data_IF_737761754086
#
_entry.id   IF_737761754086
#
_cell.length_a   1.000
_cell.length_b   1.000
_cell.length_c   1.000
_cell.angle_alpha   90.00
_cell.angle_beta   90.00
_cell.angle_gamma   90.00
#
_symmetry.space_group_name_H-M   'P 1'
#
loop_
_entity.id
_entity.type
_entity.pdbx_description
1 polymer ?
#
# COMPACT_ATOMS: atom_id res chain seq x y z
N UNK A 1 -0.60 5.15 -11.28
CA UNK A 1 -1.68 4.79 -10.01
C UNK A 1 -2.71 4.71 -10.31
N UNK A 2 -3.27 5.70 -10.65
CA UNK A 2 -4.90 5.41 -11.18
C UNK A 2 -5.53 4.15 -11.65
N UNK A 3 -5.28 3.30 -12.92
CA UNK A 3 -5.30 2.45 -12.82
C UNK A 3 -5.77 1.25 -11.99
N UNK A 4 -4.87 1.26 -11.01
CA UNK A 4 -4.92 0.55 -9.70
C UNK A 4 -6.04 0.70 -8.67
N UNK A 5 -6.42 1.90 -9.13
CA UNK A 5 -7.43 2.05 -8.00
C UNK A 5 -8.58 2.25 -8.37
N UNK A 6 -8.82 2.32 -9.87
CA UNK A 6 -10.20 1.83 -10.48
C UNK A 6 -10.45 0.58 -10.36
N UNK A 7 -9.34 -0.46 -10.60
CA UNK A 7 -9.28 -1.59 -10.40
C UNK A 7 -9.78 -2.22 -8.88
N UNK A 8 -9.06 -1.74 -7.88
CA UNK A 8 -9.63 -1.93 -6.46
C UNK A 8 -11.19 -1.39 -6.43
N UNK A 9 -11.80 -0.33 -6.61
CA UNK A 9 -12.92 -0.06 -6.46
C UNK A 9 -14.27 -0.68 -7.54
N UNK A 10 -13.58 -1.40 -8.39
CA UNK A 10 -14.57 -1.95 -8.96
C UNK A 10 -14.67 -3.41 -8.66
N UNK A 11 -13.51 -4.12 -7.68
CA UNK A 11 -13.48 -5.05 -6.99
C UNK A 11 -14.29 -5.41 -5.68
N UNK A 12 -14.77 -3.73 -5.62
CA UNK A 12 -15.21 -3.84 -3.71
C UNK A 12 -17.05 -3.67 -3.81
N UNK A 13 -17.63 -4.01 -5.53
CA UNK A 13 -19.07 -3.70 -5.29
C UNK A 13 -19.34 -5.41 -5.53
N UNK A 14 -20.67 -6.06 -4.86
CA UNK A 14 -21.30 -7.28 -4.89
C UNK A 14 -20.70 -8.77 -5.09
N UNK A 15 -20.79 -8.57 -3.42
CA UNK A 15 -20.93 -10.38 -3.18
C UNK A 15 -19.29 -10.81 -3.50
N UNK A 16 -18.74 -12.04 -2.32
CA UNK A 16 -17.73 -12.95 -2.55
C UNK A 16 -17.59 -13.47 -3.86
N UNK A 17 -17.46 -12.63 -4.97
CA UNK A 17 -17.16 -13.05 -6.29
C UNK A 17 -15.72 -13.63 -6.28
N UNK A 18 -15.40 -14.74 -6.59
CA UNK A 18 -14.44 -15.42 -5.76
C UNK A 18 -13.48 -14.47 -6.93
N UNK A 19 -13.24 -14.78 -8.18
CA UNK A 19 -12.44 -13.96 -8.98
C UNK A 19 -12.41 -12.77 -8.35
N UNK A 20 -13.14 -11.98 -8.17
CA UNK A 20 -12.75 -10.40 -7.95
C UNK A 20 -12.18 -10.49 -6.66
N UNK A 21 -12.39 -11.10 -5.83
CA UNK A 21 -11.49 -11.61 -3.79
C UNK A 21 -9.97 -11.79 -4.20
N UNK A 22 -10.43 -12.56 -5.13
CA UNK A 22 -8.45 -13.46 -5.79
C UNK A 22 -8.04 -12.38 -6.31
N UNK A 23 -8.43 -11.38 -7.54
CA UNK A 23 -7.95 -10.52 -7.91
C UNK A 23 -7.41 -9.19 -6.75
N UNK A 24 -8.20 -9.13 -6.03
CA UNK A 24 -8.14 -7.93 -4.65
C UNK A 24 -7.04 -8.46 -3.81
N UNK A 25 -6.62 -10.01 -3.68
CA UNK A 25 -5.28 -10.82 -3.02
C UNK A 25 -3.98 -9.93 -3.31
N UNK A 26 -4.37 -10.57 -5.15
CA UNK A 26 -2.98 -10.31 -5.62
C UNK A 26 -2.62 -8.84 -5.90
N UNK A 27 -3.49 -7.88 -5.36
CA UNK A 27 -3.59 -6.75 -5.66
C UNK A 27 -2.86 -6.13 -4.62
N UNK A 28 -3.01 -6.55 -2.89
CA UNK A 28 -2.71 -6.42 -1.96
C UNK A 28 -1.41 -6.78 -1.48
N UNK A 29 -1.22 -8.03 -2.77
CA UNK A 29 0.37 -8.15 -2.08
C UNK A 29 1.37 -7.12 -3.54
N UNK A 30 0.58 -6.45 -4.12
CA UNK A 30 1.52 -6.10 -5.30
C UNK A 30 1.23 -4.75 -4.35
N UNK A 31 0.61 -3.92 -3.96
CA UNK A 31 0.83 -2.60 -2.84
C UNK A 31 2.32 -2.93 -1.90
N UNK A 32 1.71 -4.28 -1.25
CA UNK A 32 2.49 -4.36 0.01
C UNK A 32 3.96 -4.50 -0.66
N UNK A 33 4.44 -5.44 -1.76
CA UNK A 33 5.93 -5.37 -2.42
C UNK A 33 5.91 -4.10 -2.89
N UNK A 34 5.32 -3.18 -3.11
CA UNK A 34 5.87 -1.45 -3.62
C UNK A 34 6.12 -1.15 -2.28
N UNK A 35 5.71 -1.24 -1.62
CA UNK A 35 6.08 -0.57 -0.04
C UNK A 35 7.58 -0.93 0.68
N UNK A 36 8.03 -2.55 0.20
CA UNK A 36 8.97 -2.72 0.61
C UNK A 36 10.02 -2.49 -0.47
N UNK A 37 10.01 -2.19 -1.70
CA UNK A 37 10.44 -1.75 -2.77
C UNK A 37 11.14 -0.17 -2.34
N UNK A 38 9.69 0.71 -1.93
CA UNK A 38 10.09 2.07 -1.55
C UNK A 38 11.12 2.04 -0.07
N UNK A 39 10.90 1.55 0.52
CA UNK A 39 11.63 1.33 1.82
C UNK A 39 13.60 1.10 1.43
N UNK A 40 13.20 -0.15 0.52
CA UNK A 40 14.87 -0.45 0.56
C UNK A 40 15.47 0.89 -0.74
N UNK A 41 14.97 1.33 -1.60
CA UNK A 41 15.12 2.34 -2.44
C UNK A 41 15.44 3.52 -1.74
N UNK A 42 14.52 4.40 -1.21
CA UNK A 42 14.99 5.25 -0.09
C UNK A 42 16.21 4.91 1.09
N UNK A 43 16.50 4.07 1.65
CA UNK A 43 17.70 3.53 2.77
C UNK A 43 18.62 3.58 2.39
N UNK A 44 18.73 3.35 0.44
CA UNK A 44 20.37 3.33 -0.01
C UNK A 44 20.56 5.10 -0.13
N UNK A 45 21.74 5.66 0.44
CA UNK A 45 22.41 6.78 0.37
C UNK A 45 22.86 7.35 -1.04
N UNK A 46 23.48 5.93 -1.74
CA UNK A 46 23.19 6.08 -3.15
C UNK A 46 22.64 6.43 -3.72
N UNK A 47 21.35 5.81 -3.86
CA UNK A 47 19.73 6.36 -4.78
C UNK A 47 19.30 7.62 -3.76
N UNK A 48 19.85 8.75 -4.61
CA UNK A 48 18.76 9.42 -4.84
C UNK A 48 17.46 9.90 -5.03
N UNK A 49 16.52 9.08 -4.38
CA UNK A 49 15.19 8.66 -4.89
C UNK A 49 14.24 9.46 -3.75
N UNK A 50 13.86 10.30 -4.05
CA UNK A 50 12.99 10.85 -3.47
C UNK A 50 11.68 11.02 -3.22
N UNK A 51 10.91 11.14 -2.32
CA UNK A 51 9.91 10.38 -1.71
C UNK A 51 8.66 10.92 -2.84
N UNK A 52 8.17 9.94 -3.35
CA UNK A 52 7.09 10.12 -4.26
C UNK A 52 6.14 10.98 -4.71
N UNK A 53 6.02 12.31 -4.80
CA UNK A 53 4.13 13.23 -4.84
C UNK A 53 3.20 12.10 -4.77
N UNK A 54 3.47 10.92 -5.21
CA UNK A 54 2.10 10.54 -4.82
C UNK A 54 2.06 9.57 -3.91
N UNK A 55 2.83 9.54 -3.42
CA UNK A 55 3.06 8.75 -1.61
C UNK A 55 1.62 8.92 -1.15
N UNK A 56 0.98 10.09 -1.24
CA UNK A 56 -0.52 10.31 -0.04
C UNK A 56 -1.11 9.08 -0.63
N UNK A 57 -1.28 8.67 -1.91
CA UNK A 57 -2.17 8.31 -2.99
C UNK A 57 -2.30 6.61 -2.64
N UNK A 58 -0.32 6.05 -2.47
CA UNK A 58 -0.55 4.79 -2.18
C UNK A 58 -0.63 4.76 -0.62
N UNK A 59 -0.49 5.57 0.46
CA UNK A 59 -0.67 5.36 1.48
C UNK A 59 -2.36 5.27 2.00
N UNK A 60 -2.84 6.00 1.05
CA UNK A 60 -4.57 6.14 0.93
C UNK A 60 -4.91 4.34 0.57
N UNK A 61 -4.35 4.28 -0.22
CA UNK A 61 -4.75 2.62 -0.74
C UNK A 61 -4.10 1.42 -0.02
N UNK A 62 -3.57 1.61 0.96
CA UNK A 62 -2.93 0.70 1.43
C UNK A 62 -4.03 1.12 2.83
N UNK A 63 -4.34 2.03 3.38
CA UNK A 63 -5.38 2.04 4.15
C UNK A 63 -6.36 1.37 3.68
N UNK A 64 -7.08 1.81 2.51
CA UNK A 64 -8.16 0.64 1.80
C UNK A 64 -8.27 -0.70 2.17
N UNK A 65 -7.04 -1.09 2.08
CA UNK A 65 -6.87 -2.68 1.95
C UNK A 65 -7.15 -2.77 3.68
N UNK A 66 -6.31 -2.19 4.46
CA UNK A 66 -6.02 -2.89 5.53
C UNK A 66 -7.72 -2.43 6.50
N UNK A 67 -8.60 -1.07 5.77
CA UNK A 67 -9.95 -1.11 6.34
C UNK A 67 -10.96 -2.06 6.28
N UNK A 68 -10.33 -3.11 5.05
CA UNK A 68 -10.81 -3.97 4.00
C UNK A 68 -11.73 -4.99 5.24
N UNK A 69 -13.25 -5.72 4.97
CA UNK A 69 -13.45 -6.09 5.96
C UNK A 69 -12.98 -7.70 6.15
N UNK A 70 -11.97 -7.93 4.97
CA UNK A 70 -11.38 -9.22 4.56
C UNK A 70 -9.79 -9.60 5.73
N UNK A 71 -10.15 -10.41 6.70
CA UNK A 71 -8.74 -10.44 7.81
C UNK A 71 -7.37 -10.84 6.68
N UNK A 72 -7.34 -11.37 5.51
CA UNK A 72 -6.24 -11.64 4.77
C UNK A 72 -5.67 -10.56 4.09
N UNK A 73 -6.73 -9.89 4.24
CA UNK A 73 -5.82 -7.83 3.36
C UNK A 73 -5.38 -7.39 4.71
N UNK A 74 -6.17 -7.67 5.50
CA UNK A 74 -5.71 -6.59 6.81
C UNK A 74 -4.44 -6.93 6.67
N UNK A 75 -4.13 -8.37 7.38
CA UNK A 75 -3.34 -8.62 7.92
C UNK A 75 -1.61 -8.60 6.84
N UNK A 76 -2.42 -8.87 5.75
CA UNK A 76 -1.10 -8.40 4.37
C UNK A 76 -0.62 -6.85 4.72
N UNK A 77 -1.36 -6.09 5.54
CA UNK A 77 -0.58 -4.84 5.25
C UNK A 77 0.19 -4.51 6.27
N UNK A 78 0.30 -5.22 7.34
CA UNK A 78 0.61 -4.73 8.58
C UNK A 78 2.28 -5.13 8.09
N UNK A 79 2.89 -5.66 8.17
CA UNK A 79 4.63 -5.60 7.83
C UNK A 79 4.98 -4.58 6.94
N UNK A 80 4.14 -4.18 5.77
CA UNK A 80 4.16 -2.94 5.35
C UNK A 80 4.04 -1.78 6.24
N UNK A 81 3.01 -1.68 6.66
CA UNK A 81 3.45 -0.46 7.87
C UNK A 81 4.14 -0.37 9.17
N UNK A 82 4.37 -1.71 9.30
CA UNK A 82 5.51 -1.50 10.01
C UNK A 82 6.43 -1.25 9.57
N UNK A 83 6.94 -1.54 8.32
CA UNK A 83 8.15 -0.90 7.52
C UNK A 83 8.61 0.68 7.33
N UNK A 84 7.21 0.71 6.64
CA UNK A 84 7.19 2.82 6.93
C UNK A 84 7.20 3.28 8.29
N UNK A 85 6.76 3.05 8.72
CA UNK A 85 6.55 3.61 10.47
C UNK A 85 8.21 3.55 10.74
N UNK A 86 8.94 2.22 10.86
CA UNK A 86 9.96 2.38 11.30
C UNK A 86 11.28 2.99 9.89
N UNK A 87 10.69 3.58 9.19
CA UNK A 87 11.86 3.87 8.30
C UNK A 87 12.32 5.02 8.46
N UNK A 88 13.89 5.58 8.47
CA UNK A 88 14.15 6.88 8.79
C UNK A 88 14.23 8.07 8.30
N UNK A 89 13.22 7.77 7.10
CA UNK A 89 13.40 9.00 5.94
C UNK A 89 11.33 8.98 6.02
N UNK A 90 11.11 7.92 5.55
CA UNK A 90 9.57 7.70 5.32
C UNK A 90 8.68 7.85 6.50
N UNK A 91 8.89 7.92 7.43
CA UNK A 91 8.28 8.06 9.14
C UNK A 91 8.19 9.55 9.19
N UNK A 92 8.70 10.30 8.88
CA UNK A 92 9.07 11.97 9.02
C UNK A 92 7.98 12.39 8.18
N UNK A 93 7.85 11.59 6.33
CA UNK A 93 6.67 12.22 5.36
C UNK A 93 5.22 12.70 6.43
N UNK A 94 5.08 13.59 5.63
CA UNK A 94 3.84 14.58 6.65
C UNK A 94 2.23 13.92 6.21
N UNK A 95 2.59 13.11 5.22
CA UNK A 95 1.37 12.48 4.67
C UNK A 95 1.59 11.13 5.35
N UNK A 96 2.22 10.59 5.66
CA UNK A 96 2.62 9.33 7.07
C UNK A 96 2.40 9.58 7.93
N UNK A 97 2.66 10.29 8.79
CA UNK A 97 1.88 11.27 9.96
C UNK A 97 0.98 11.59 10.44
N UNK A 98 0.13 12.10 8.92
CA UNK A 98 -1.42 12.02 8.87
C UNK A 98 -2.54 10.69 8.28
N UNK A 99 -1.60 9.45 8.63
CA UNK A 99 -2.57 8.31 8.58
C UNK A 99 -2.80 8.07 9.91
#
# INVERSE_FOLDING_TARGET
MHCIMTAAQKAHGEGLQEKRYIFLKRLCQVVSALGSQLCALTASPENKIEIPMTFDKYLKSLLDFTSHPSQFLKSSTMMTWGSLFRHDILSKDHALQAM
#
